data_IF_254213359539
#
_entry.id   IF_254213359539
#
_cell.length_a   1.000
_cell.length_b   1.000
_cell.length_c   1.000
_cell.angle_alpha   90.00
_cell.angle_beta   90.00
_cell.angle_gamma   90.00
#
_symmetry.space_group_name_H-M   'P 1'
#
loop_
_entity.id
_entity.type
_entity.pdbx_description
1 polymer ?
#
# COMPACT_ATOMS: atom_id res chain seq x y z
N UNK A 1 7.15 14.44 0.80
CA UNK A 1 6.91 14.88 2.25
C UNK A 1 5.48 14.20 2.93
N UNK A 2 5.56 13.56 3.65
CA UNK A 2 4.17 13.06 4.06
C UNK A 2 2.88 14.27 5.12
N UNK A 3 1.83 13.75 4.38
CA UNK A 3 0.98 14.58 5.45
C UNK A 3 0.84 13.93 7.06
N UNK A 4 -0.34 15.50 7.65
CA UNK A 4 0.47 14.66 9.56
C UNK A 4 -0.72 13.71 9.30
N UNK A 5 -0.32 12.85 10.29
CA UNK A 5 -1.13 11.57 10.75
C UNK A 5 -2.93 11.62 11.03
N UNK A 6 -3.06 12.75 11.93
CA UNK A 6 -4.34 13.49 12.08
C UNK A 6 -5.18 13.89 10.90
N UNK A 7 -4.95 14.41 9.44
CA UNK A 7 -4.93 14.86 8.88
C UNK A 7 -5.04 13.61 7.81
N UNK A 8 -4.29 12.48 7.71
CA UNK A 8 -4.41 11.00 6.82
C UNK A 8 -6.12 10.93 7.18
N UNK A 9 -5.81 10.47 9.04
CA UNK A 9 -6.90 9.41 9.71
C UNK A 9 -8.29 9.96 9.18
N UNK A 10 -8.36 12.09 9.86
CA UNK A 10 -9.11 12.60 9.17
C UNK A 10 -10.01 11.90 7.40
N UNK A 11 -8.95 12.39 6.47
CA UNK A 11 -9.04 11.37 5.07
C UNK A 11 -9.81 10.27 5.12
N UNK A 12 -9.60 9.60 5.50
CA UNK A 12 -9.65 8.07 6.36
C UNK A 12 -11.05 7.53 6.24
N UNK A 13 -11.40 8.46 7.54
CA UNK A 13 -12.68 8.26 7.99
C UNK A 13 -13.48 9.17 7.51
N UNK A 14 -13.24 10.19 6.41
CA UNK A 14 -14.09 11.00 5.28
C UNK A 14 -14.47 10.25 4.47
N UNK A 15 -13.52 9.22 3.93
CA UNK A 15 -13.95 8.22 2.64
C UNK A 15 -14.93 7.27 3.14
N UNK A 16 -14.74 6.90 4.42
CA UNK A 16 -15.56 5.57 5.52
C UNK A 16 -15.53 4.59 4.25
N UNK A 17 -14.16 4.50 3.90
CA UNK A 17 -14.32 2.98 3.31
C UNK A 17 -13.38 1.31 4.18
N UNK A 18 -13.19 0.74 3.76
CA UNK A 18 -12.29 -0.44 4.44
C UNK A 18 -10.91 0.35 4.88
N UNK A 19 -10.19 0.58 3.73
CA UNK A 19 -9.18 1.77 3.95
C UNK A 19 -8.74 2.76 2.52
N UNK A 20 -8.01 3.75 3.34
CA UNK A 20 -7.24 4.36 2.30
C UNK A 20 -6.03 4.51 2.89
N UNK A 21 -5.26 4.19 1.24
CA UNK A 21 -3.76 4.13 1.39
C UNK A 21 -3.24 4.97 1.29
N UNK A 22 -1.87 5.81 1.17
CA UNK A 22 -1.02 6.42 1.45
C UNK A 22 -0.05 6.59 1.05
N UNK A 23 0.72 6.72 -0.09
CA UNK A 23 1.89 6.37 -0.61
C UNK A 23 2.80 7.83 -0.78
N UNK A 24 4.88 7.54 -0.54
CA UNK A 24 5.56 8.81 -0.31
C UNK A 24 6.53 7.82 -1.03
N UNK A 25 6.98 8.36 -2.61
CA UNK A 25 7.99 7.71 -3.09
C UNK A 25 9.45 8.01 -2.42
N UNK A 26 10.24 6.79 -2.03
CA UNK A 26 11.67 7.02 -1.57
C UNK A 26 12.61 6.36 -2.01
N UNK A 27 13.43 7.29 -3.05
CA UNK A 27 13.91 6.72 -4.11
C UNK A 27 13.03 5.82 -5.08
N UNK A 28 13.80 4.49 -5.36
CA UNK A 28 13.53 3.58 -5.97
C UNK A 28 12.32 2.94 -5.67
N UNK A 29 12.18 3.10 -4.06
CA UNK A 29 10.28 2.39 -4.24
C UNK A 29 9.77 3.10 -3.24
N UNK A 30 8.57 2.41 -2.76
CA UNK A 30 7.23 3.25 -1.98
C UNK A 30 7.39 3.16 -0.72
N UNK A 31 7.00 3.84 0.64
CA UNK A 31 6.59 3.80 1.59
C UNK A 31 4.84 3.95 1.15
N UNK A 32 4.28 3.18 1.88
CA UNK A 32 2.86 3.09 2.14
C UNK A 32 2.34 3.25 3.53
N UNK A 33 1.17 3.40 4.05
CA UNK A 33 0.41 3.44 4.54
C UNK A 33 -1.08 3.05 4.95
N UNK A 34 -1.78 2.66 5.46
CA UNK A 34 -3.25 1.89 5.68
C UNK A 34 -3.94 2.86 6.73
N UNK A 35 -4.80 3.57 6.07
CA UNK A 35 -5.79 4.09 7.67
C UNK A 35 -7.11 3.34 6.97
N UNK A 36 -7.76 2.91 8.11
CA UNK A 36 -9.60 2.51 8.29
C UNK A 36 -9.37 3.66 8.96
N UNK A 37 -11.16 4.08 8.97
CA UNK A 37 -11.88 5.31 8.99
C UNK A 37 -11.57 5.59 10.63
N UNK A 38 -10.89 4.31 11.45
CA UNK A 38 -10.86 4.67 13.23
C UNK A 38 -9.29 4.51 13.29
N UNK A 39 -8.03 3.67 12.66
CA UNK A 39 -7.07 3.70 12.69
C UNK A 39 -6.15 3.20 11.89
N UNK A 40 -5.00 3.35 11.46
CA UNK A 40 -3.73 2.85 11.08
C UNK A 40 -3.77 1.82 11.05
N UNK A 41 -3.66 0.52 10.04
CA UNK A 41 -3.34 -0.75 10.61
C UNK A 41 -1.60 -0.69 9.54
N UNK A 42 -1.22 -2.24 10.34
CA UNK A 42 0.20 -2.33 10.24
C UNK A 42 0.39 -2.87 8.47
N UNK A 43 -0.95 -3.57 7.90
CA UNK A 43 -0.46 -4.76 6.94
C UNK A 43 -2.05 -4.24 5.82
N UNK A 44 -1.83 -4.37 4.71
CA UNK A 44 -3.43 -4.32 3.73
C UNK A 44 -2.94 -4.74 2.52
N UNK A 45 -3.45 -6.11 2.18
CA UNK A 45 -3.41 -6.97 0.92
C UNK A 45 -4.03 -5.79 -0.37
N UNK A 46 -5.48 -6.16 -0.20
CA UNK A 46 -6.34 -5.34 -1.03
C UNK A 46 -5.80 -3.91 -1.60
N UNK A 47 -5.54 -3.13 -0.37
CA UNK A 47 -5.48 -1.97 -0.57
C UNK A 47 -3.58 -1.64 -1.22
N UNK A 48 -3.36 -2.59 -1.17
CA UNK A 48 -1.42 -2.88 -1.47
C UNK A 48 -1.92 -2.93 -3.20
N UNK A 49 -2.15 -3.64 -3.52
CA UNK A 49 -2.78 -4.07 -4.85
C UNK A 49 -3.36 -2.88 -5.95
N UNK A 50 -4.71 -2.45 -4.81
CA UNK A 50 -5.29 -1.34 -5.43
C UNK A 50 -4.26 0.26 -5.66
N UNK A 51 -3.14 0.19 -4.84
CA UNK A 51 -2.07 1.02 -4.86
C UNK A 51 -1.25 0.54 -6.11
N UNK A 52 -1.07 -0.28 -6.34
CA UNK A 52 -0.32 -0.92 -7.55
C UNK A 52 -0.34 -0.90 -8.54
N UNK A 53 -2.03 -1.33 -8.34
CA UNK A 53 -2.70 -0.91 -9.98
C UNK A 53 -2.49 0.85 -10.35
N UNK A 54 -3.25 1.98 -9.27
CA UNK A 54 -2.57 3.24 -9.55
C UNK A 54 -1.32 3.56 -10.13
N UNK A 55 -0.20 2.86 -9.79
CA UNK A 55 1.06 3.36 -9.95
C UNK A 55 0.97 2.46 -10.99
N UNK A 56 0.68 1.59 -11.54
CA UNK A 56 1.09 1.39 -12.78
C UNK A 56 0.23 1.57 -14.15
N UNK A 57 -1.20 1.97 -13.84
CA UNK A 57 -2.21 2.42 -14.85
C UNK A 57 -2.34 4.02 -14.99
N UNK A 58 -1.82 4.59 -13.87
CA UNK A 58 -2.62 6.24 -13.85
C UNK A 58 -0.85 6.91 -13.68
N UNK A 59 -0.25 6.43 -12.69
CA UNK A 59 1.29 7.29 -13.02
C UNK A 59 2.36 6.40 -13.86
N UNK A 60 1.61 5.20 -14.54
CA UNK A 60 2.88 4.73 -15.75
C UNK A 60 3.96 4.20 -14.93
N UNK A 61 4.34 4.01 -14.05
CA UNK A 61 5.32 3.01 -13.55
C UNK A 61 6.18 2.91 -14.54
N UNK A 62 7.53 2.65 -15.11
CA UNK A 62 7.99 2.07 -16.35
C UNK A 62 8.69 0.72 -15.81
N UNK A 63 8.47 -0.13 -14.52
CA UNK A 63 8.94 -1.01 -14.07
C UNK A 63 7.45 -2.32 -13.85
N UNK A 64 8.43 -3.60 -14.28
CA UNK A 64 6.84 -4.48 -14.14
C UNK A 64 7.45 -5.29 -12.13
N UNK A 65 7.52 -4.65 -11.39
CA UNK A 65 7.56 -5.14 -10.10
C UNK A 65 7.89 -3.33 -9.41
N UNK A 66 7.00 -3.53 -8.36
CA UNK A 66 6.86 -2.48 -7.50
C UNK A 66 7.16 -2.98 -6.19
N UNK A 67 8.38 -2.66 -5.34
CA UNK A 67 8.65 -2.57 -4.11
C UNK A 67 8.33 -1.62 -2.87
N UNK A 68 7.35 -1.78 -1.74
CA UNK A 68 6.82 -1.13 -0.93
C UNK A 68 7.61 -1.31 0.27
N UNK A 69 7.91 -0.21 1.18
CA UNK A 69 7.85 -0.14 2.69
C UNK A 69 6.67 -0.13 3.71
N UNK A 70 6.44 -0.91 4.47
CA UNK A 70 4.98 -0.67 5.39
C UNK A 70 5.48 -0.91 6.46
N UNK A 71 4.55 -0.59 7.74
CA UNK A 71 5.12 -1.11 9.27
C UNK A 71 5.31 -2.55 8.98
N UNK A 72 5.13 -3.20 8.54
CA UNK A 72 5.17 -4.95 8.79
C UNK A 72 6.36 -5.30 7.42
N UNK A 73 7.27 -4.38 7.13
CA UNK A 73 8.10 -4.80 6.64
C UNK A 73 8.22 -4.12 5.26
N UNK A 74 8.62 -5.13 4.55
CA UNK A 74 9.06 -5.02 2.82
C UNK A 74 7.86 -6.25 1.89
N UNK A 75 7.15 -5.11 1.41
CA UNK A 75 6.19 -5.97 0.44
C UNK A 75 6.55 -5.75 -1.25
N UNK A 76 6.08 -6.87 -2.10
CA UNK A 76 6.22 -6.50 -3.74
C UNK A 76 5.10 -6.76 -4.45
N UNK A 77 4.43 -5.94 -5.68
CA UNK A 77 3.63 -6.53 -6.39
C UNK A 77 4.22 -6.25 -8.01
N UNK A 78 4.40 -7.81 -8.15
CA UNK A 78 4.54 -7.82 -9.55
C UNK A 78 3.41 -7.18 -10.84
N UNK A 79 3.48 -6.87 -11.71
CA UNK A 79 2.61 -6.86 -12.87
C UNK A 79 3.09 -8.08 -14.14
N UNK A 80 2.13 -8.96 -14.25
CA UNK A 80 2.43 -10.28 -15.20
C UNK A 80 1.23 -10.47 -15.93
N UNK A 81 1.04 -10.91 -17.43
CA UNK A 81 -0.27 -11.77 -17.83
C UNK A 81 -1.52 -10.39 -17.47
N UNK A 82 -1.24 -8.89 -17.67
CA UNK A 82 -2.54 -8.85 -17.29
C UNK A 82 -3.19 -8.77 -15.49
N UNK A 83 -2.33 -9.37 -14.58
CA UNK A 83 -2.55 -9.47 -13.46
C UNK A 83 -1.53 -8.78 -12.71
N UNK A 84 -1.92 -8.70 -11.32
CA UNK A 84 -1.12 -8.19 -10.11
C UNK A 84 -0.83 -9.28 -9.14
N UNK A 85 0.46 -9.53 -8.91
CA UNK A 85 0.47 -10.49 -8.12
C UNK A 85 1.48 -9.82 -6.45
N UNK A 86 0.86 -10.23 -5.65
CA UNK A 86 1.23 -9.65 -3.99
C UNK A 86 2.05 -10.38 -3.94
N UNK A 87 3.29 -10.21 -3.05
CA UNK A 87 3.80 -11.14 -2.19
C UNK A 87 4.02 -10.62 -0.61
N UNK A 88 4.14 -11.54 -0.07
CA UNK A 88 3.63 -10.60 1.33
C UNK A 88 4.77 -11.58 2.18
N UNK A 89 4.94 -11.60 3.26
CA UNK A 89 6.03 -12.32 4.44
C UNK A 89 5.16 -13.34 4.73
N UNK A 90 5.63 -14.72 5.11
CA UNK A 90 5.18 -15.61 5.68
C UNK A 90 4.73 -15.21 7.08
N UNK A 91 3.49 -15.25 7.57
CA UNK A 91 2.88 -15.70 8.96
C UNK A 91 3.28 -16.95 9.02
N UNK A 92 4.14 -17.91 9.52
CA UNK A 92 3.52 -19.04 10.44
C UNK A 92 2.65 -18.78 11.56
N UNK A 93 1.49 -19.43 11.30
CA UNK A 93 0.59 -19.45 12.84
C UNK A 93 1.58 -19.91 13.71
N UNK A 94 1.96 -19.44 15.48
CA UNK A 94 2.25 -20.10 16.08
C UNK A 94 0.81 -21.16 16.97
N UNK A 95 1.05 -22.21 17.23
CA UNK A 95 0.19 -23.07 18.05
C UNK A 95 -0.65 -22.04 19.46
#
# INVERSE_FOLDING_TARGET
AWLDDELMQKIAAEHNLAETAFLVREGAVWRIRWFTPTTEVPLCGHATLASAYVLFELYKEPVERLDFICKSGPLSVTREGGRLWLDFPAVVPSE
#
